data_IF_968261697906
#
_entry.id   IF_968261697906
#
_cell.length_a   1.000
_cell.length_b   1.000
_cell.length_c   1.000
_cell.angle_alpha   90.00
_cell.angle_beta   90.00
_cell.angle_gamma   90.00
#
_symmetry.space_group_name_H-M   'P 1'
#
loop_
_entity.id
_entity.type
_entity.pdbx_description
1 polymer ?
#
# COMPACT_ATOMS: atom_id res chain seq x y z
N UNK A 1 17.68 -24.48 -13.32
CA UNK A 1 16.85 -23.71 -12.02
C UNK A 1 17.27 -23.89 -10.99
N UNK A 2 17.95 -23.33 -9.71
CA UNK A 2 18.34 -24.34 -8.76
C UNK A 2 17.67 -24.10 -7.90
N UNK A 3 16.76 -25.05 -7.10
CA UNK A 3 15.82 -25.27 -6.15
C UNK A 3 17.07 -24.21 -4.86
N UNK A 4 16.42 -23.55 -4.30
CA UNK A 4 16.55 -22.93 -3.01
C UNK A 4 16.54 -23.79 -1.76
N UNK A 5 18.04 -23.95 -1.42
CA UNK A 5 18.41 -25.10 0.28
C UNK A 5 16.26 -24.37 1.15
N UNK A 6 16.45 -25.28 1.72
CA UNK A 6 15.52 -25.09 3.29
C UNK A 6 15.58 -24.27 3.69
N UNK A 7 16.93 -24.16 3.87
CA UNK A 7 17.16 -22.94 4.88
C UNK A 7 17.16 -21.62 4.13
N UNK A 8 17.49 -21.01 3.10
CA UNK A 8 17.50 -19.99 2.10
C UNK A 8 15.99 -19.64 1.83
N UNK A 9 15.04 -20.49 1.42
CA UNK A 9 13.75 -20.67 1.69
C UNK A 9 13.12 -20.41 2.70
N UNK A 10 13.64 -20.23 4.01
CA UNK A 10 12.87 -19.97 5.14
C UNK A 10 13.50 -18.54 5.83
N UNK A 11 14.78 -18.67 5.45
CA UNK A 11 15.09 -16.95 5.64
C UNK A 11 14.66 -16.11 4.22
N UNK A 12 14.29 -16.44 3.22
CA UNK A 12 13.44 -15.20 2.19
C UNK A 12 12.00 -15.13 3.06
N UNK A 13 11.21 -16.14 3.41
CA UNK A 13 10.19 -15.97 4.05
C UNK A 13 10.31 -15.08 5.80
N UNK A 14 11.18 -15.50 5.87
CA UNK A 14 11.14 -14.39 7.52
C UNK A 14 11.22 -12.93 7.13
N UNK A 15 12.44 -12.64 6.09
CA UNK A 15 12.32 -11.23 5.18
C UNK A 15 10.69 -10.77 4.87
N UNK A 16 10.13 -11.68 4.07
CA UNK A 16 8.88 -11.32 3.69
C UNK A 16 7.61 -10.97 4.43
N UNK A 17 8.22 -11.43 5.66
CA UNK A 17 7.43 -11.75 7.16
C UNK A 17 7.54 -9.92 7.69
N UNK A 18 9.00 -9.72 7.79
CA UNK A 18 9.49 -8.32 8.22
C UNK A 18 8.55 -7.42 7.33
N UNK A 19 8.75 -7.74 5.94
CA UNK A 19 8.32 -6.61 5.00
C UNK A 19 6.80 -6.42 5.06
N UNK A 20 5.80 -7.54 5.06
CA UNK A 20 4.47 -7.50 5.62
C UNK A 20 4.42 -6.70 6.89
N UNK A 21 4.80 -6.55 7.91
CA UNK A 21 4.77 -5.99 9.05
C UNK A 21 4.91 -4.18 9.26
N UNK A 22 5.93 -4.00 8.27
CA UNK A 22 6.67 -2.64 7.61
C UNK A 22 5.04 -1.83 6.97
N UNK A 23 4.77 -2.63 5.74
CA UNK A 23 3.66 -2.64 5.12
C UNK A 23 1.75 -2.53 5.51
N UNK A 24 2.04 -3.43 6.84
CA UNK A 24 0.72 -3.28 7.51
C UNK A 24 -0.15 -2.34 7.43
N UNK A 25 0.30 -0.84 8.02
CA UNK A 25 -0.24 0.12 8.27
C UNK A 25 -0.73 1.12 6.75
N UNK A 26 0.34 0.50 5.89
CA UNK A 26 0.14 1.50 4.73
C UNK A 26 -1.21 0.54 3.74
N UNK A 27 -1.09 -0.94 3.96
CA UNK A 27 -1.85 -1.32 2.95
C UNK A 27 -3.25 -1.40 3.64
N UNK A 28 -3.46 -1.44 5.44
CA UNK A 28 -4.71 -1.32 6.09
C UNK A 28 -5.39 0.54 5.47
N UNK A 29 -4.03 1.31 5.61
CA UNK A 29 -4.87 2.70 5.07
C UNK A 29 -4.85 2.60 3.73
N UNK A 30 -4.99 2.10 2.73
CA UNK A 30 -5.27 2.41 1.30
C UNK A 30 -6.44 1.51 1.15
N UNK A 31 -6.62 0.67 1.78
CA UNK A 31 -8.05 -0.94 1.79
C UNK A 31 -9.33 0.36 1.87
N UNK A 32 -9.84 1.42 2.53
CA UNK A 32 -10.72 2.17 2.69
C UNK A 32 -11.21 3.13 1.25
N UNK A 33 -12.13 2.94 0.79
CA UNK A 33 -12.56 3.68 -0.01
C UNK A 33 -12.52 5.20 -0.27
N UNK A 34 -13.02 5.87 1.18
CA UNK A 34 -12.56 7.14 1.05
C UNK A 34 -11.26 7.19 1.30
N UNK A 35 -10.58 7.33 1.37
CA UNK A 35 -8.72 7.23 1.58
C UNK A 35 -8.52 7.47 0.80
N UNK A 36 -8.93 6.20 -0.07
CA UNK A 36 -8.59 6.01 -1.78
C UNK A 36 -8.48 7.55 -2.66
N UNK A 37 -10.23 7.92 -2.41
CA UNK A 37 -10.42 9.09 -3.24
C UNK A 37 -9.96 10.48 -2.72
N UNK A 38 -9.65 10.67 -1.22
CA UNK A 38 -8.84 11.54 -0.68
C UNK A 38 -7.19 11.70 -1.46
N UNK A 39 -6.85 10.46 -1.42
CA UNK A 39 -5.15 10.62 -2.21
C UNK A 39 -5.37 11.40 -3.87
N UNK A 40 -6.44 9.91 -4.46
CA UNK A 40 -6.96 11.32 -5.88
C UNK A 40 -7.10 12.39 -5.78
N UNK A 41 -7.80 13.10 -5.42
CA UNK A 41 -8.33 14.57 -5.10
C UNK A 41 -6.75 15.55 -4.82
N UNK A 42 -5.99 14.94 -3.87
CA UNK A 42 -4.79 15.86 -3.09
C UNK A 42 -3.90 14.82 -4.40
N UNK A 43 -3.97 13.92 -5.43
CA UNK A 43 -2.75 14.06 -6.22
C UNK A 43 -3.51 14.92 -7.83
N UNK A 44 -4.40 15.05 -8.02
CA UNK A 44 -4.86 16.25 -8.76
C UNK A 44 -4.56 17.40 -8.53
N UNK A 45 -4.43 18.18 -6.74
CA UNK A 45 -4.61 19.73 -6.52
C UNK A 45 -2.62 19.48 -6.55
N UNK A 46 -1.86 18.46 -6.91
CA UNK A 46 -0.37 18.69 -6.75
C UNK A 46 -0.08 20.16 -5.90
N UNK A 47 0.82 20.88 -5.96
CA UNK A 47 1.31 21.21 -5.25
C UNK A 47 0.63 22.88 -4.79
N UNK A 48 -0.43 22.75 -4.92
CA UNK A 48 -1.25 23.77 -4.32
C UNK A 48 -2.06 23.18 -3.37
N UNK A 49 -2.25 21.84 -2.94
CA UNK A 49 -2.85 21.33 -2.05
C UNK A 49 -4.56 21.74 -1.64
N UNK A 50 -5.00 21.36 -0.74
CA UNK A 50 -6.55 21.55 -0.53
C UNK A 50 -6.35 21.40 1.25
N UNK A 51 -7.03 22.36 1.41
CA UNK A 51 -7.84 22.46 2.80
C UNK A 51 -8.62 21.75 3.08
N UNK A 52 -9.20 20.94 4.73
CA UNK A 52 -10.43 20.58 4.66
C UNK A 52 -11.92 20.86 4.07
N UNK A 53 -11.96 22.23 4.16
CA UNK A 53 -13.28 22.87 3.61
C UNK A 53 -13.41 22.11 1.97
N UNK A 54 -12.26 22.43 1.45
CA UNK A 54 -12.13 22.24 -0.49
C UNK A 54 -12.36 20.67 -0.35
N UNK A 55 -11.62 19.45 0.65
CA UNK A 55 -11.92 18.02 0.63
C UNK A 55 -13.15 17.63 1.13
N UNK A 56 -14.26 18.41 1.96
CA UNK A 56 -15.33 18.20 2.16
C UNK A 56 -16.37 18.69 0.94
N UNK A 57 -15.88 20.02 0.51
CA UNK A 57 -16.76 19.97 -0.49
C UNK A 57 -16.82 19.09 -1.59
N UNK A 58 -16.05 18.43 -1.70
CA UNK A 58 -15.62 17.14 -3.22
C UNK A 58 -16.42 15.53 -2.49
N UNK A 59 -15.91 15.60 -1.30
CA UNK A 59 -16.58 14.29 -0.66
C UNK A 59 -17.79 14.53 0.14
N UNK A 60 -18.83 13.46 0.11
CA UNK A 60 -20.11 13.75 0.68
C UNK A 60 -20.21 13.19 2.13
N UNK A 61 -19.04 13.62 2.55
CA UNK A 61 -19.36 13.28 4.60
C UNK A 61 -18.90 14.55 5.15
N UNK A 62 -18.89 14.09 6.63
CA UNK A 62 -19.25 14.94 7.65
C UNK A 62 -18.04 15.79 7.65
N UNK A 63 -17.15 17.15 7.57
CA UNK A 63 -16.05 17.41 8.38
C UNK A 63 -15.60 16.74 9.50
N UNK A 64 -15.70 16.37 10.59
CA UNK A 64 -15.21 15.12 11.00
C UNK A 64 -14.60 14.07 10.71
N UNK A 65 -15.80 13.65 9.59
CA UNK A 65 -15.15 12.27 8.94
C UNK A 65 -14.01 12.43 8.06
N UNK A 66 -14.09 13.51 7.39
CA UNK A 66 -12.93 13.86 6.61
C UNK A 66 -12.12 14.08 7.61
N UNK A 67 -11.52 15.00 8.56
CA UNK A 67 -10.30 14.95 9.54
C UNK A 67 -10.51 14.08 9.65
N UNK A 68 -10.96 12.67 10.27
CA UNK A 68 -10.49 11.32 11.07
C UNK A 68 -9.79 10.67 9.57
N UNK A 69 -9.91 10.64 8.60
CA UNK A 69 -9.35 9.51 7.46
C UNK A 69 -8.04 10.58 7.15
N UNK A 70 -7.81 12.00 7.18
CA UNK A 70 -6.91 12.61 6.77
C UNK A 70 -5.83 12.48 8.14
N UNK A 71 -6.27 12.69 9.21
CA UNK A 71 -5.05 11.84 10.47
C UNK A 71 -5.10 10.60 9.83
N UNK A 72 -5.58 9.69 9.77
CA UNK A 72 -4.96 8.41 9.40
C UNK A 72 -4.13 8.25 8.17
N UNK A 73 -4.41 9.06 7.61
CA UNK A 73 -3.56 8.98 6.15
C UNK A 73 -2.19 10.00 6.31
N UNK A 74 -2.06 10.97 6.92
CA UNK A 74 -1.06 11.81 7.64
C UNK A 74 -0.34 10.95 8.96
N UNK A 75 -0.80 10.57 10.05
CA UNK A 75 -0.44 9.39 10.79
C UNK A 75 0.54 8.19 9.61
N UNK A 76 0.23 8.11 9.20
CA UNK A 76 0.58 6.58 8.14
C UNK A 76 1.84 7.33 7.28
N UNK A 77 2.07 8.69 7.15
CA UNK A 77 2.75 9.25 6.39
C UNK A 77 2.87 9.46 4.73
N UNK A 78 1.27 8.76 4.51
CA UNK A 78 0.87 9.50 2.86
C UNK A 78 0.63 10.64 2.59
N UNK A 79 -0.08 11.71 3.32
CA UNK A 79 0.01 13.05 2.79
C UNK A 79 0.74 13.76 4.14
N UNK A 80 0.83 14.87 3.88
CA UNK A 80 1.71 15.78 4.64
C UNK A 80 0.54 17.60 4.71
N UNK A 81 0.87 17.95 5.65
CA UNK A 81 -0.17 19.08 5.52
C UNK A 81 0.84 20.45 6.06
N UNK A 82 0.77 21.45 5.53
CA UNK A 82 1.64 22.95 5.63
C UNK A 82 0.70 23.81 6.19
N UNK A 83 0.64 24.48 7.04
CA UNK A 83 -0.11 25.52 7.60
C UNK A 83 0.50 27.05 7.02
N UNK A 84 -0.91 27.49 5.94
CA UNK A 84 -0.55 29.20 5.51
C UNK A 84 -1.79 29.74 5.98
N UNK A 85 -0.89 30.90 6.57
CA UNK A 85 -1.91 31.70 7.61
C UNK A 85 -2.17 30.89 8.70
N UNK A 86 -3.91 30.60 8.62
CA UNK A 86 -4.47 30.36 9.12
C UNK A 86 -5.27 29.10 8.74
N UNK A 87 -4.85 28.88 7.82
CA UNK A 87 -5.56 27.64 6.98
C UNK A 87 -4.42 26.53 7.31
N UNK A 88 -4.67 24.94 7.00
CA UNK A 88 -4.00 24.15 6.79
C UNK A 88 -4.02 23.60 5.44
N UNK A 89 -2.99 23.03 4.87
CA UNK A 89 -3.44 22.97 3.16
C UNK A 89 -2.55 21.21 3.60
N UNK A 90 -3.14 20.30 2.72
CA UNK A 90 -2.85 19.04 2.49
C UNK A 90 -2.66 18.24 1.30
N UNK A 91 -1.15 17.60 1.56
CA UNK A 91 -0.74 17.21 0.05
C UNK A 91 -0.23 15.99 0.11
N UNK A 92 -0.01 15.16 -0.91
CA UNK A 92 0.13 13.66 -1.22
C UNK A 92 1.32 13.81 -1.18
N UNK A 93 1.89 12.34 -0.31
CA UNK A 93 3.42 12.00 -0.30
C UNK A 93 3.45 11.01 0.12
N UNK A 94 3.43 10.19 -1.11
CA UNK A 94 3.02 8.84 -0.82
C UNK A 94 3.92 7.65 -1.45
N UNK A 95 5.29 8.59 -1.72
CA UNK A 95 6.30 8.06 -2.45
C UNK A 95 7.27 6.97 -1.43
N UNK A 96 7.20 7.16 0.10
CA UNK A 96 7.59 6.12 0.87
C UNK A 96 6.93 5.06 1.17
N UNK A 97 5.34 4.78 1.43
CA UNK A 97 5.18 3.93 1.72
C UNK A 97 4.80 3.38 0.11
N UNK A 98 4.61 3.51 -1.20
CA UNK A 98 5.03 3.12 -2.46
C UNK A 98 6.55 2.43 -2.53
N UNK A 99 7.28 3.07 -1.93
CA UNK A 99 8.78 2.24 -1.53
C UNK A 99 8.65 0.91 -1.08
N UNK A 100 8.08 1.11 0.14
CA UNK A 100 7.93 -0.09 1.11
C UNK A 100 7.19 -1.11 0.21
N UNK A 101 5.97 -1.07 -0.24
CA UNK A 101 5.07 -1.83 -0.82
C UNK A 101 5.94 -2.35 -1.96
N UNK A 102 6.60 -1.92 -3.21
CA UNK A 102 6.71 -2.67 -3.96
C UNK A 102 8.39 -3.37 -3.46
N UNK A 103 8.96 -2.75 -2.13
CA UNK A 103 9.98 -3.64 -1.85
C UNK A 103 9.88 -4.97 -1.53
N UNK A 104 7.94 -5.07 -1.04
CA UNK A 104 7.54 -6.58 -0.25
C UNK A 104 7.01 -7.06 -1.80
N UNK A 105 6.35 -6.93 -2.44
CA UNK A 105 5.79 -7.40 -3.83
C UNK A 105 6.79 -7.36 -4.38
N UNK A 106 8.05 -7.52 -4.90
CA UNK A 106 9.19 -7.76 -5.38
C UNK A 106 10.34 -8.96 -4.45
N UNK A 107 9.92 -9.08 -3.44
CA UNK A 107 10.36 -9.76 -2.51
C UNK A 107 9.91 -11.12 -3.12
N UNK A 108 8.23 -10.80 -2.72
CA UNK A 108 7.59 -11.69 -3.29
C UNK A 108 7.64 -12.64 -4.19
N UNK A 109 7.66 -11.75 -5.13
CA UNK A 109 7.64 -12.00 -6.59
C UNK A 109 8.53 -12.80 -7.21
N UNK A 110 9.65 -12.72 -6.87
CA UNK A 110 11.26 -13.00 -7.14
C UNK A 110 11.17 -14.77 -6.27
N UNK A 111 10.57 -14.90 -5.39
CA UNK A 111 10.46 -16.25 -4.72
C UNK A 111 9.09 -16.69 -5.09
N UNK A 112 8.27 -16.53 -5.90
CA UNK A 112 7.05 -17.10 -6.54
C UNK A 112 7.59 -17.31 -8.17
N UNK A 113 8.83 -16.61 -8.65
CA UNK A 113 9.77 -16.81 -10.16
C UNK A 113 10.36 -18.50 -9.61
N UNK A 114 10.86 -18.49 -8.54
CA UNK A 114 11.91 -19.71 -7.94
C UNK A 114 10.95 -21.09 -8.10
N UNK A 115 9.62 -20.61 -8.07
CA UNK A 115 9.15 -21.89 -7.33
C UNK A 115 9.23 -23.17 -8.46
N UNK A 116 9.62 -24.79 -7.90
CA UNK A 116 9.50 -25.31 -8.67
C UNK A 116 8.36 -26.05 -9.66
N UNK A 117 8.44 -25.79 -10.82
CA UNK A 117 6.92 -26.76 -11.73
C UNK A 117 7.07 -27.76 -11.95
N UNK A 118 8.34 -28.13 -11.82
CA UNK A 118 8.15 -29.84 -12.02
C UNK A 118 7.64 -30.34 -10.36
N UNK A 119 8.17 -29.95 -9.37
CA UNK A 119 7.27 -30.51 -8.18
C UNK A 119 5.86 -30.47 -8.10
N UNK A 120 5.63 -29.14 -8.37
CA UNK A 120 4.17 -28.57 -8.65
C UNK A 120 3.17 -29.63 -9.78
N UNK A 121 3.93 -29.93 -10.87
CA UNK A 121 3.15 -30.93 -11.74
C UNK A 121 2.96 -32.39 -11.28
N UNK A 122 4.32 -32.67 -10.46
CA UNK A 122 3.82 -33.91 -9.42
C UNK A 122 3.19 -34.18 -8.51
N UNK A 123 3.42 -33.52 -7.59
CA UNK A 123 2.87 -33.42 -6.19
C UNK A 123 1.40 -32.23 -6.24
N UNK A 124 0.93 -31.59 -7.11
CA UNK A 124 -0.12 -30.32 -6.79
C UNK A 124 -0.37 -29.83 -8.61
N UNK A 125 -0.99 -31.42 -9.10
CA UNK A 125 -0.83 -30.94 -10.79
C UNK A 125 -2.25 -29.78 -10.81
N UNK A 126 -3.30 -30.12 -10.10
CA UNK A 126 -4.21 -29.48 -9.69
C UNK A 126 -4.61 -28.05 -9.27
N UNK A 127 -2.90 -27.47 -9.20
CA UNK A 127 -3.16 -25.86 -8.87
C UNK A 127 -2.36 -25.51 -10.24
N UNK A 128 -2.08 -25.89 -11.78
CA UNK A 128 -1.86 -25.78 -12.61
C UNK A 128 -3.45 -25.56 -13.37
N UNK A 129 -4.15 -25.92 -13.18
CA UNK A 129 -5.58 -25.62 -13.18
C UNK A 129 -6.73 -25.12 -12.61
N UNK A 130 -6.09 -24.14 -11.74
CA UNK A 130 -6.87 -23.37 -11.28
C UNK A 130 -7.29 -21.82 -11.76
N UNK A 131 -8.66 -21.49 -11.84
CA UNK A 131 -9.38 -20.98 -12.46
C UNK A 131 -8.29 -19.54 -12.04
N UNK A 132 -8.04 -19.04 -13.10
CA UNK A 132 -7.54 -17.61 -12.64
C UNK A 132 -8.84 -16.28 -12.38
N UNK A 133 -9.09 -16.31 -11.34
CA UNK A 133 -9.96 -14.69 -10.90
C UNK A 133 -9.73 -13.47 -12.03
#
# INVERSE_FOLDING_TARGET
MVKPNETEFKQKISIIRDQFEVCTPYLTTLSDPVRQKILLILAESGTDGMDVQDITAKISLSRPAISHHLKILKDAGMIISHKKGTQVYYFIYIYKALDKIINLVNTVLNLVKNIDMESIKEKAPWMLNSPSN
#
